data_IF_837365306993
#
_entry.id   IF_837365306993
#
_cell.length_a   1.000
_cell.length_b   1.000
_cell.length_c   1.000
_cell.angle_alpha   90.00
_cell.angle_beta   90.00
_cell.angle_gamma   90.00
#
_symmetry.space_group_name_H-M   'P 1'
#
loop_
_entity.id
_entity.type
_entity.pdbx_description
1 polymer ?
#
# COMPACT_ATOMS: atom_id res chain seq x y z
N UNK A 1 -55.26 27.24 -0.27
CA UNK A 1 -55.81 25.92 -0.21
C UNK A 1 -54.66 24.45 -0.11
N UNK A 2 -54.10 24.01 0.72
CA UNK A 2 -53.19 23.28 0.10
C UNK A 2 -53.53 22.44 1.43
N UNK A 3 -54.03 20.92 1.08
CA UNK A 3 -54.60 19.93 1.77
C UNK A 3 -52.99 18.98 2.39
N UNK A 4 -52.81 19.05 3.58
CA UNK A 4 -52.12 18.00 4.13
C UNK A 4 -52.30 16.85 3.92
N UNK A 5 -51.38 15.96 3.39
CA UNK A 5 -51.72 14.79 3.37
C UNK A 5 -51.31 13.49 4.46
N UNK A 6 -52.00 12.82 5.19
CA UNK A 6 -51.70 12.26 6.34
C UNK A 6 -50.40 11.11 6.45
N UNK A 7 -49.45 10.95 6.59
CA UNK A 7 -48.32 9.96 6.67
C UNK A 7 -49.28 8.32 7.07
N UNK A 8 -48.45 7.93 6.09
CA UNK A 8 -49.39 6.18 5.96
C UNK A 8 -48.59 5.68 7.17
N UNK A 9 -49.00 5.11 8.09
CA UNK A 9 -49.00 4.78 9.05
C UNK A 9 -48.26 2.77 8.63
N UNK A 10 -46.83 2.89 9.23
CA UNK A 10 -46.27 1.72 8.98
C UNK A 10 -46.85 0.60 9.47
N UNK A 11 -47.92 -0.28 8.09
CA UNK A 11 -48.30 -1.84 8.63
C UNK A 11 -47.65 -2.69 9.66
N UNK A 12 -47.62 -3.11 10.85
CA UNK A 12 -46.85 -3.92 11.54
C UNK A 12 -46.46 -5.33 10.70
N UNK A 13 -44.89 -5.53 10.01
CA UNK A 13 -45.19 -6.76 9.28
C UNK A 13 -45.09 -7.57 10.08
N UNK A 14 -45.94 -8.90 9.77
CA UNK A 14 -46.32 -9.90 10.50
C UNK A 14 -44.75 -10.86 10.40
N UNK A 15 -44.45 -11.15 11.43
CA UNK A 15 -43.21 -11.88 12.16
C UNK A 15 -43.20 -13.36 11.40
N UNK A 16 -43.05 -13.63 10.17
CA UNK A 16 -43.10 -15.42 9.31
C UNK A 16 -42.10 -15.98 10.67
N UNK A 17 -43.09 -16.85 10.85
CA UNK A 17 -41.91 -17.73 11.63
C UNK A 17 -41.46 -18.92 11.24
N UNK A 18 -39.98 -18.36 11.17
CA UNK A 18 -38.66 -19.38 10.56
C UNK A 18 -38.73 -20.46 10.81
N UNK A 19 -39.03 -20.97 9.54
CA UNK A 19 -38.97 -22.87 9.40
C UNK A 19 -37.75 -23.44 10.10
N UNK A 20 -37.66 -24.85 10.35
CA UNK A 20 -36.82 -25.16 11.07
C UNK A 20 -35.35 -24.87 10.91
N UNK A 21 -34.59 -24.11 11.48
CA UNK A 21 -33.27 -24.10 11.64
C UNK A 21 -32.38 -25.14 11.65
N UNK A 22 -32.04 -25.71 10.70
CA UNK A 22 -31.00 -26.90 10.84
C UNK A 22 -29.42 -26.02 11.38
N UNK A 23 -28.83 -25.72 12.42
CA UNK A 23 -27.69 -26.11 12.97
C UNK A 23 -27.82 -24.48 13.68
N UNK A 24 -26.47 -24.55 14.84
CA UNK A 24 -26.13 -22.99 15.51
C UNK A 24 -26.21 -22.02 14.94
N UNK A 25 -26.68 -20.92 15.78
CA UNK A 25 -26.74 -19.25 14.84
C UNK A 25 -25.43 -19.02 14.51
N UNK A 26 -23.83 -19.46 15.36
CA UNK A 26 -22.88 -18.81 15.05
C UNK A 26 -22.39 -20.02 13.82
N UNK A 27 -23.10 -20.73 12.90
CA UNK A 27 -22.64 -21.39 11.58
C UNK A 27 -21.81 -20.07 10.72
N UNK A 28 -20.64 -20.67 10.56
CA UNK A 28 -19.88 -19.53 9.78
C UNK A 28 -20.66 -19.14 8.33
N UNK A 29 -21.03 -17.74 8.47
CA UNK A 29 -21.76 -17.07 7.64
C UNK A 29 -21.38 -17.29 6.14
N UNK A 30 -21.54 -18.68 5.16
CA UNK A 30 -20.97 -19.24 4.17
C UNK A 30 -19.98 -18.25 3.34
N UNK A 31 -18.99 -18.87 3.12
CA UNK A 31 -18.12 -18.02 2.04
C UNK A 31 -18.43 -16.63 1.22
N UNK A 32 -19.82 -17.12 0.49
CA UNK A 32 -19.95 -15.83 -0.35
C UNK A 32 -20.60 -14.49 0.68
N UNK A 33 -21.52 -14.76 1.51
CA UNK A 33 -21.89 -13.42 2.79
C UNK A 33 -20.69 -12.62 3.07
N UNK A 34 -19.53 -13.67 3.65
CA UNK A 34 -18.13 -13.05 4.30
C UNK A 34 -17.90 -12.24 2.98
N UNK A 35 -17.86 -12.73 1.54
CA UNK A 35 -17.43 -11.61 0.91
C UNK A 35 -18.18 -10.93 -0.02
N UNK A 36 -19.29 -10.78 0.22
CA UNK A 36 -20.06 -9.34 0.17
C UNK A 36 -20.41 -8.33 1.63
N UNK A 37 -20.12 -8.63 2.88
CA UNK A 37 -20.33 -7.90 4.08
C UNK A 37 -18.75 -7.29 3.70
N UNK A 38 -17.56 -8.13 3.44
CA UNK A 38 -16.72 -7.25 3.27
C UNK A 38 -16.13 -6.29 1.99
N UNK A 39 -17.09 -6.61 0.94
CA UNK A 39 -17.23 -5.89 -0.34
C UNK A 39 -18.18 -4.31 0.38
N UNK A 40 -19.29 -4.64 1.39
CA UNK A 40 -19.95 -3.42 1.83
C UNK A 40 -19.21 -2.78 2.86
N UNK A 41 -18.46 -2.84 3.39
CA UNK A 41 -17.64 -2.62 4.56
C UNK A 41 -16.89 -1.74 4.14
N UNK A 42 -15.84 -2.26 2.65
CA UNK A 42 -14.99 -1.74 1.69
C UNK A 42 -15.22 -0.51 1.50
N UNK A 43 -16.48 -0.61 0.82
CA UNK A 43 -17.52 0.52 -0.23
C UNK A 43 -17.96 1.51 1.01
N UNK A 44 -18.28 1.02 2.29
CA UNK A 44 -18.54 2.06 3.33
C UNK A 44 -17.74 2.68 3.62
N UNK A 45 -16.55 2.42 3.72
CA UNK A 45 -15.42 2.77 4.17
C UNK A 45 -14.23 4.09 3.22
N UNK A 46 -14.56 3.65 2.05
CA UNK A 46 -13.92 4.35 0.99
C UNK A 46 -15.32 5.41 0.60
N UNK A 47 -16.19 5.43 0.58
CA UNK A 47 -17.19 6.57 0.69
C UNK A 47 -16.97 7.79 2.49
N UNK A 48 -16.58 7.17 3.09
CA UNK A 48 -16.51 7.92 4.42
C UNK A 48 -14.83 8.42 4.22
N UNK A 49 -13.88 8.10 4.24
CA UNK A 49 -12.89 8.74 3.98
C UNK A 49 -13.07 9.27 2.87
N UNK A 50 -13.38 9.73 1.52
CA UNK A 50 -13.67 10.28 0.75
C UNK A 50 -14.33 11.61 1.20
N UNK A 51 -15.63 10.96 1.99
CA UNK A 51 -16.36 12.57 2.70
C UNK A 51 -15.53 13.22 3.34
N UNK A 52 -14.95 12.80 4.43
CA UNK A 52 -13.59 13.27 5.49
C UNK A 52 -13.15 13.78 4.41
N UNK A 53 -12.49 13.47 3.44
CA UNK A 53 -11.18 14.08 3.17
C UNK A 53 -11.39 15.69 2.07
N UNK A 54 -12.68 15.34 1.74
CA UNK A 54 -13.21 16.33 1.01
C UNK A 54 -13.68 17.88 1.95
N UNK A 55 -14.30 17.07 2.84
CA UNK A 55 -14.42 18.06 4.28
C UNK A 55 -12.90 18.90 5.09
N UNK A 56 -12.22 17.94 5.16
CA UNK A 56 -10.56 18.91 5.26
C UNK A 56 -10.26 19.46 3.91
N UNK A 57 -10.58 19.36 3.08
CA UNK A 57 -9.95 19.88 1.47
C UNK A 57 -10.72 21.16 1.52
N UNK A 58 -12.23 21.37 1.94
CA UNK A 58 -12.86 22.31 2.35
C UNK A 58 -12.49 23.32 3.44
N UNK A 59 -12.63 22.79 4.39
CA UNK A 59 -12.28 23.15 5.61
C UNK A 59 -10.26 23.71 5.71
N UNK A 60 -9.86 23.11 5.29
CA UNK A 60 -8.65 23.51 4.82
C UNK A 60 -7.90 24.84 3.90
N UNK A 61 -8.61 25.87 3.60
CA UNK A 61 -8.62 27.29 3.13
C UNK A 61 -8.59 28.01 4.83
N UNK A 62 -10.13 27.88 5.33
CA UNK A 62 -10.42 28.38 6.21
C UNK A 62 -9.73 27.93 8.07
N UNK A 63 -9.03 27.01 7.66
CA UNK A 63 -7.86 26.69 9.12
C UNK A 63 -7.01 27.20 8.91
N UNK A 64 -6.38 27.29 7.62
CA UNK A 64 -4.93 27.82 7.38
C UNK A 64 -5.47 29.66 7.38
N UNK A 65 -6.18 29.73 6.82
CA UNK A 65 -6.90 31.52 7.05
C UNK A 65 -6.61 31.60 8.96
N UNK A 66 -7.38 30.80 9.30
CA UNK A 66 -7.39 30.66 11.00
C UNK A 66 -6.23 30.93 11.68
N UNK A 67 -5.61 29.64 11.23
CA UNK A 67 -3.68 29.87 11.96
C UNK A 67 -3.18 30.84 11.52
N UNK A 68 -3.49 31.29 10.16
CA UNK A 68 -2.75 32.71 10.01
C UNK A 68 -2.80 33.84 10.66
N UNK A 69 -4.54 33.96 10.53
CA UNK A 69 -5.23 35.22 11.84
C UNK A 69 -4.37 35.00 13.04
N UNK A 70 -3.83 34.16 14.13
CA UNK A 70 -4.14 33.65 14.88
C UNK A 70 -2.49 33.72 15.20
N UNK A 71 -1.49 33.72 14.13
CA UNK A 71 0.21 33.45 14.04
C UNK A 71 -0.07 35.40 14.26
N UNK A 72 -0.38 36.11 13.47
CA UNK A 72 -0.74 37.89 13.23
C UNK A 72 -0.67 38.03 14.36
N UNK A 73 -1.74 37.38 15.00
CA UNK A 73 -2.13 38.15 16.19
C UNK A 73 -1.09 37.86 17.47
N UNK A 74 -0.61 36.73 17.37
CA UNK A 74 0.60 36.12 18.31
C UNK A 74 1.96 37.15 18.03
N UNK A 75 2.00 37.47 16.73
CA UNK A 75 3.36 38.35 16.40
C UNK A 75 2.81 39.51 16.76
N UNK A 76 1.47 40.55 17.00
CA UNK A 76 1.51 41.61 17.57
C UNK A 76 1.25 41.79 19.27
N UNK A 77 1.56 40.68 19.53
CA UNK A 77 1.80 40.57 21.04
C UNK A 77 3.19 40.48 21.54
N UNK A 78 3.88 40.39 20.30
CA UNK A 78 5.54 40.23 20.80
C UNK A 78 6.23 41.45 20.17
N UNK A 79 5.51 42.48 19.01
CA UNK A 79 6.18 43.71 18.80
C UNK A 79 5.95 44.81 19.25
N UNK A 80 4.88 44.66 20.50
CA UNK A 80 4.74 45.53 22.04
C UNK A 80 5.52 45.95 23.14
N UNK A 81 6.79 45.05 23.32
CA UNK A 81 7.47 45.01 24.38
C UNK A 81 9.35 44.64 23.57
N UNK A 82 9.85 46.12 23.69
CA UNK A 82 11.35 45.85 23.13
C UNK A 82 11.93 47.01 22.52
N UNK A 83 11.74 47.90 22.91
CA UNK A 83 12.75 49.41 22.34
C UNK A 83 13.67 49.22 23.38
N UNK A 84 15.32 49.76 22.90
CA UNK A 84 16.64 50.08 23.76
C UNK A 84 17.73 49.53 23.36
N UNK A 85 18.88 49.94 22.86
CA UNK A 85 19.98 49.82 23.15
C UNK A 85 20.54 48.36 22.54
N UNK A 86 22.05 48.88 21.62
CA UNK A 86 22.98 50.10 21.66
C UNK A 86 24.08 49.38 20.45
N UNK A 87 24.87 50.22 19.91
CA UNK A 87 25.93 50.11 19.07
C UNK A 87 27.23 49.77 19.44
N UNK A 88 27.96 48.72 20.02
CA UNK A 88 29.45 48.91 20.25
C UNK A 88 29.97 47.31 20.09
N UNK A 89 30.47 47.40 18.82
CA UNK A 89 32.18 47.13 18.19
C UNK A 89 32.32 47.08 17.53
N UNK A 90 33.77 47.93 17.21
CA UNK A 90 33.89 47.76 15.54
C UNK A 90 35.19 46.89 15.58
N UNK A 91 35.25 45.88 15.98
CA UNK A 91 36.21 44.51 16.21
C UNK A 91 36.37 43.80 14.77
N UNK A 92 37.23 44.23 13.79
CA UNK A 92 37.62 43.60 13.11
C UNK A 92 37.30 42.09 13.37
N UNK A 93 36.60 41.43 12.55
CA UNK A 93 36.43 39.59 12.78
C UNK A 93 37.63 39.35 12.45
N UNK A 94 38.22 37.97 13.19
CA UNK A 94 39.33 37.50 13.30
C UNK A 94 39.50 36.79 11.74
N UNK A 95 38.51 36.50 11.54
CA UNK A 95 39.06 35.99 9.66
C UNK A 95 39.59 36.87 8.73
N UNK A 96 39.29 38.45 9.00
CA UNK A 96 40.18 39.38 8.15
C UNK A 96 41.24 39.90 8.36
N UNK A 97 41.68 39.50 9.69
CA UNK A 97 43.43 39.70 10.76
C UNK A 97 43.99 38.06 9.87
N UNK A 98 43.35 37.31 9.68
CA UNK A 98 44.23 35.89 8.74
C UNK A 98 44.66 36.58 7.43
N UNK A 99 43.68 37.32 6.61
CA UNK A 99 43.79 37.41 5.28
C UNK A 99 44.39 38.51 4.86
N UNK A 100 44.93 39.65 6.65
CA UNK A 100 45.79 40.78 5.57
C UNK A 100 47.72 39.96 6.61
N UNK A 101 47.63 38.83 7.30
CA UNK A 101 48.86 38.25 7.56
C UNK A 101 49.61 37.35 6.98
N UNK A 102 48.46 37.12 5.79
CA UNK A 102 49.43 36.01 4.89
C UNK A 102 50.07 36.93 3.45
N UNK A 103 50.96 37.19 3.55
CA UNK A 103 52.09 37.61 2.16
C UNK A 103 51.84 36.94 1.00
N UNK A 104 51.67 38.04 -0.18
CA UNK A 104 51.29 37.70 -1.84
C UNK A 104 52.63 36.89 -2.20
N UNK A 105 52.12 35.37 -1.97
CA UNK A 105 53.03 34.50 -2.82
C UNK A 105 52.77 34.96 -4.11
N UNK A 106 53.90 34.77 -5.23
CA UNK A 106 54.08 35.34 -6.61
C UNK A 106 52.65 34.36 -7.08
N UNK A 107 52.52 35.03 -8.37
CA UNK A 107 50.78 33.80 -9.00
C UNK A 107 52.02 32.98 -9.88
N UNK A 108 51.79 31.53 -9.39
CA UNK A 108 51.87 30.20 -10.04
C UNK A 108 51.14 30.43 -11.04
N UNK A 109 52.09 30.15 -12.64
CA UNK A 109 51.55 30.55 -13.89
C UNK A 109 49.73 29.58 -13.66
N UNK A 110 49.31 29.99 -13.99
CA UNK A 110 47.77 29.79 -14.29
C UNK A 110 47.71 29.47 -16.06
N UNK A 111 47.81 27.10 -15.72
CA UNK A 111 47.60 26.70 -17.33
C UNK A 111 46.34 27.03 -16.92
N UNK A 112 45.94 27.56 -18.13
CA UNK A 112 44.49 27.63 -18.24
C UNK A 112 43.87 26.03 -19.07
N UNK A 113 44.05 25.23 -18.00
CA UNK A 113 43.16 23.75 -18.13
C UNK A 113 41.78 24.32 -17.98
N UNK A 114 41.06 23.95 -19.40
CA UNK A 114 39.75 24.51 -19.62
C UNK A 114 38.93 23.65 -18.88
N UNK A 115 38.57 24.37 -17.68
CA UNK A 115 38.03 23.76 -16.61
C UNK A 115 36.50 22.56 -16.97
N UNK A 116 36.72 21.21 -16.65
CA UNK A 116 36.23 20.18 -17.56
C UNK A 116 34.84 20.69 -16.01
N UNK A 117 33.70 20.89 -17.43
CA UNK A 117 32.42 20.94 -16.88
C UNK A 117 31.78 20.17 -15.92
N UNK A 118 31.73 20.17 -15.08
CA UNK A 118 30.93 19.02 -13.79
C UNK A 118 29.74 18.05 -14.21
N UNK A 119 29.31 17.46 -15.04
CA UNK A 119 28.43 17.19 -15.23
C UNK A 119 27.30 16.66 -14.42
N UNK A 120 26.43 17.71 -15.01
CA UNK A 120 24.87 18.11 -14.64
C UNK A 120 24.42 16.80 -13.81
N UNK A 121 23.59 16.96 -12.78
CA UNK A 121 23.19 16.14 -12.42
C UNK A 121 21.61 15.94 -12.52
N UNK A 122 20.96 15.22 -12.65
CA UNK A 122 19.43 15.16 -12.94
C UNK A 122 18.42 15.49 -11.82
N UNK A 123 17.73 16.64 -12.12
CA UNK A 123 17.11 17.25 -11.17
C UNK A 123 16.15 15.90 -10.36
N UNK A 124 15.77 15.01 -10.87
CA UNK A 124 14.68 13.88 -10.86
C UNK A 124 16.01 12.65 -10.24
N UNK A 125 17.35 12.63 -9.88
CA UNK A 125 17.97 11.32 -9.29
C UNK A 125 17.27 10.81 -8.30
N UNK A 126 16.85 11.35 -7.40
CA UNK A 126 16.15 10.75 -5.91
C UNK A 126 14.52 9.76 -6.73
N UNK A 127 13.60 10.48 -7.74
CA UNK A 127 12.88 10.16 -8.43
C UNK A 127 13.11 9.09 -8.77
N UNK A 128 14.25 8.90 -10.02
CA UNK A 128 14.35 8.01 -10.72
C UNK A 128 15.11 6.50 -9.80
N UNK A 129 15.66 6.66 -8.67
CA UNK A 129 15.78 5.56 -7.70
C UNK A 129 14.97 5.20 -7.16
N UNK A 130 13.60 5.64 -6.56
CA UNK A 130 12.21 5.43 -6.23
C UNK A 130 11.84 4.37 -7.16
N UNK A 131 11.57 4.97 -8.52
CA UNK A 131 10.76 4.05 -9.36
C UNK A 131 11.65 3.10 -10.07
N UNK A 132 12.91 2.62 -9.87
CA UNK A 132 13.99 2.00 -9.74
C UNK A 132 13.91 0.67 -9.05
N UNK A 133 13.91 1.49 -7.48
CA UNK A 133 13.12 0.32 -6.28
C UNK A 133 11.50 -0.19 -6.62
N UNK A 134 10.41 0.51 -7.21
CA UNK A 134 9.59 0.06 -7.13
C UNK A 134 9.44 -1.16 -8.64
N UNK A 135 10.27 -0.87 -9.41
CA UNK A 135 9.91 -1.58 -10.70
C UNK A 135 10.38 -3.07 -10.28
N UNK A 136 12.02 -3.45 -9.67
CA UNK A 136 12.58 -4.11 -8.67
C UNK A 136 11.34 -5.24 -8.08
N UNK A 137 10.61 -4.26 -7.59
CA UNK A 137 9.99 -5.06 -6.39
C UNK A 137 8.28 -5.75 -7.05
N UNK A 138 7.96 -4.79 -8.38
CA UNK A 138 6.95 -5.25 -8.85
C UNK A 138 7.53 -6.43 -9.66
N UNK A 139 8.61 -6.48 -10.13
CA UNK A 139 9.57 -7.97 -10.97
C UNK A 139 9.37 -8.97 -9.79
N UNK A 140 10.01 -9.09 -8.46
CA UNK A 140 10.05 -9.74 -7.59
C UNK A 140 8.87 -10.34 -7.23
N UNK A 141 7.95 -10.19 -7.03
CA UNK A 141 6.52 -9.76 -6.79
C UNK A 141 5.86 -10.82 -7.99
N UNK A 142 5.89 -10.50 -9.12
CA UNK A 142 5.64 -10.97 -10.37
C UNK A 142 5.80 -12.53 -10.80
N UNK A 143 7.89 -12.76 -10.45
CA UNK A 143 8.79 -13.51 -10.07
C UNK A 143 7.94 -14.66 -9.28
N UNK A 144 7.39 -14.14 -7.85
CA UNK A 144 7.42 -15.09 -7.10
C UNK A 144 5.68 -15.60 -7.36
N UNK A 145 5.33 -14.69 -8.05
CA UNK A 145 3.70 -15.35 -8.25
C UNK A 145 3.53 -16.08 -9.34
N UNK A 146 4.56 -16.48 -10.31
CA UNK A 146 4.62 -17.24 -11.36
C UNK A 146 4.83 -18.62 -10.88
N UNK A 147 5.83 -18.49 -9.76
CA UNK A 147 6.47 -19.58 -9.28
C UNK A 147 5.52 -20.17 -8.82
N UNK A 148 4.64 -19.72 -7.71
CA UNK A 148 3.90 -20.14 -7.54
C UNK A 148 2.65 -20.68 -8.15
N UNK A 149 2.24 -20.19 -9.16
CA UNK A 149 1.23 -20.83 -10.52
C UNK A 149 1.79 -22.21 -11.04
N UNK A 150 3.06 -22.29 -11.42
CA UNK A 150 3.79 -23.13 -11.82
C UNK A 150 3.62 -24.28 -11.06
N UNK A 151 4.21 -23.94 -9.80
CA UNK A 151 3.60 -24.99 -8.67
C UNK A 151 2.10 -25.87 -8.70
N UNK A 152 1.66 -24.83 -8.63
CA UNK A 152 0.09 -25.44 -8.84
C UNK A 152 -0.09 -26.01 -9.81
N UNK A 153 0.01 -25.37 -10.89
CA UNK A 153 -0.01 -26.26 -12.19
C UNK A 153 0.51 -27.87 -12.64
N UNK A 154 2.16 -27.37 -12.14
CA UNK A 154 2.90 -29.04 -12.23
C UNK A 154 1.63 -30.10 -11.41
N UNK A 155 1.39 -29.42 -10.19
CA UNK A 155 0.15 -30.20 -8.73
C UNK A 155 -0.91 -30.82 -9.41
N UNK A 156 -1.79 -29.92 -10.46
CA UNK A 156 -2.90 -30.32 -10.65
C UNK A 156 -2.34 -31.54 -12.29
N UNK A 157 -1.14 -30.88 -12.80
CA UNK A 157 -1.26 -32.02 -13.75
C UNK A 157 -0.62 -33.29 -13.40
N UNK A 158 0.28 -33.60 -12.44
CA UNK A 158 0.58 -34.81 -11.58
C UNK A 158 -0.75 -35.81 -11.33
N UNK A 159 -1.66 -34.71 -10.65
CA UNK A 159 -2.93 -35.39 -10.26
C UNK A 159 -3.38 -35.34 -11.23
N UNK A 160 -3.85 -35.05 -12.60
CA UNK A 160 -4.47 -35.15 -13.68
C UNK A 160 -3.69 -36.33 -14.02
N UNK A 161 -2.70 -36.60 -14.22
CA UNK A 161 -1.98 -37.58 -14.88
C UNK A 161 -2.30 -39.11 -14.08
N UNK A 162 -2.26 -39.03 -12.64
CA UNK A 162 -2.63 -39.88 -11.99
C UNK A 162 -4.48 -40.50 -12.02
N UNK A 163 -4.85 -39.72 -12.23
CA UNK A 163 -6.41 -39.59 -12.30
C UNK A 163 -6.58 -40.62 -13.60
N UNK A 164 -5.83 -40.18 -14.58
CA UNK A 164 -5.89 -40.82 -16.15
C UNK A 164 -5.05 -42.12 -16.32
N UNK A 165 -4.21 -42.35 -15.23
CA UNK A 165 -3.52 -43.38 -15.31
C UNK A 165 -4.81 -44.59 -14.10
N UNK A 166 -5.02 -44.04 -13.12
CA UNK A 166 -5.94 -44.81 -12.62
C UNK A 166 -7.48 -45.18 -12.95
N UNK A 167 -7.71 -44.22 -14.04
CA UNK A 167 -8.91 -44.16 -14.88
C UNK A 167 -9.10 -45.35 -15.40
N UNK A 168 -7.79 -45.81 -16.27
CA UNK A 168 -7.47 -46.83 -17.65
C UNK A 168 -8.29 -48.05 -17.21
N UNK A 169 -9.03 -47.94 -18.31
CA UNK A 169 -10.07 -49.31 -18.17
C UNK A 169 -9.39 -49.99 -19.22
N UNK A 170 -10.16 -51.43 -19.53
CA UNK A 170 -9.84 -52.69 -21.03
C UNK A 170 -11.47 -51.65 -21.64
N UNK A 171 -11.26 -52.44 -22.96
CA UNK A 171 -12.43 -52.46 -23.87
C UNK A 171 -13.88 -53.50 -22.66
N UNK A 172 -13.73 -54.36 -21.92
CA UNK A 172 -14.56 -55.13 -21.05
C UNK A 172 -14.71 -54.13 -20.17
N UNK A 173 -14.24 -52.81 -19.90
CA UNK A 173 -14.79 -52.00 -18.88
C UNK A 173 -13.91 -51.93 -17.35
N UNK A 174 -13.24 -53.33 -17.24
CA UNK A 174 -11.65 -53.93 -16.06
C UNK A 174 -10.92 -52.91 -15.80
N UNK A 175 -10.40 -52.35 -14.72
CA UNK A 175 -9.25 -51.50 -14.91
C UNK A 175 -8.00 -51.88 -15.08
N UNK A 176 -7.23 -51.28 -15.88
CA UNK A 176 -5.56 -52.16 -16.33
C UNK A 176 -5.09 -51.25 -15.35
N UNK A 177 -4.79 -53.04 -14.40
CA UNK A 177 -4.19 -52.75 -13.46
C UNK A 177 -2.51 -52.48 -13.78
N UNK A 178 -2.06 -53.02 -14.48
CA UNK A 178 -0.35 -52.78 -15.68
C UNK A 178 -0.53 -51.08 -15.05
N UNK A 179 -1.43 -50.10 -15.49
CA UNK A 179 -0.83 -48.99 -15.66
C UNK A 179 -1.10 -48.17 -14.23
N UNK A 180 -2.07 -49.00 -13.59
CA UNK A 180 -1.97 -48.85 -12.06
C UNK A 180 -1.04 -48.90 -10.84
N UNK A 181 -0.47 -49.97 -11.27
CA UNK A 181 0.52 -50.38 -10.16
C UNK A 181 1.30 -49.66 -9.84
N UNK A 182 2.21 -48.95 -10.31
CA UNK A 182 3.02 -47.96 -9.67
C UNK A 182 2.32 -46.96 -9.51
N UNK A 183 1.29 -46.44 -9.37
CA UNK A 183 0.45 -45.21 -8.70
C UNK A 183 0.33 -45.92 -7.34
N UNK A 184 -0.35 -47.17 -7.67
CA UNK A 184 -0.80 -47.84 -6.45
C UNK A 184 0.21 -48.34 -5.06
N UNK A 185 1.36 -48.80 -6.04
CA UNK A 185 2.38 -49.32 -4.97
C UNK A 185 3.20 -47.96 -4.44
N UNK A 186 3.30 -46.77 -4.84
CA UNK A 186 3.40 -45.66 -4.15
C UNK A 186 2.26 -45.17 -2.88
N UNK A 187 1.47 -45.60 -3.97
CA UNK A 187 0.18 -45.08 -2.11
C UNK A 187 0.75 -45.75 -1.31
N UNK A 188 0.55 -47.02 -1.64
CA UNK A 188 0.74 -48.26 -0.38
C UNK A 188 2.60 -47.93 0.55
N UNK A 189 3.34 -47.41 0.03
CA UNK A 189 4.18 -47.31 0.08
C UNK A 189 4.26 -46.20 1.49
N UNK A 190 4.13 -44.76 0.77
CA UNK A 190 3.37 -44.00 1.42
C UNK A 190 2.25 -44.39 2.82
N UNK A 191 1.32 -45.40 2.94
CA UNK A 191 1.13 -45.91 3.87
C UNK A 191 1.71 -46.43 4.88
N UNK A 192 2.44 -47.54 4.55
CA UNK A 192 3.16 -47.78 5.63
C UNK A 192 4.77 -46.94 5.94
N UNK A 193 5.01 -46.12 5.67
CA UNK A 193 5.73 -45.32 6.04
C UNK A 193 5.55 -44.30 6.75
N UNK A 194 3.68 -44.32 7.30
CA UNK A 194 2.90 -43.29 7.97
C UNK A 194 2.60 -44.09 9.22
N UNK A 195 3.09 -44.93 9.29
CA UNK A 195 2.79 -45.83 10.33
C UNK A 195 4.23 -45.70 11.51
#
# INVERSE_FOLDING_TARGET
MARERPDAQSKPTDKKKLGFSVGPANLPDGTYKRKVTKIKERLIHKAKVKKQYRKTLASAPAEKERLERRKKAAEAVENSGGDEAEAESSAVHPDRQAAMDTEPSPPAAVKTGRRERRPKTSTFKKEESIAARKKREREEAARLAEERRKEREKRIAEREMAKKTMSAKTKTGQLKLGKQSHVLLKKVMEQLGKN
#
